data_IF_886610597354
#
_entry.id   IF_886610597354
#
_cell.length_a   1.000
_cell.length_b   1.000
_cell.length_c   1.000
_cell.angle_alpha   90.00
_cell.angle_beta   90.00
_cell.angle_gamma   90.00
#
_symmetry.space_group_name_H-M   'P 1'
#
loop_
_entity.id
_entity.type
_entity.pdbx_description
1 polymer ?
#
# COMPACT_ATOMS: atom_id res chain seq x y z
N UNK A 1 -8.63 4.86 -8.63
CA UNK A 1 -8.47 6.37 -7.81
C UNK A 1 -7.54 6.17 -6.56
N UNK A 2 -7.08 7.31 -6.63
CA UNK A 2 -6.49 7.08 -5.03
C UNK A 2 -6.43 6.64 -3.58
N UNK A 3 -7.67 6.65 -3.75
CA UNK A 3 -8.48 5.79 -2.15
C UNK A 3 -8.45 4.70 -2.50
N UNK A 4 -8.53 3.80 -4.00
CA UNK A 4 -8.61 2.96 -4.41
C UNK A 4 -7.13 2.10 -4.12
N UNK A 5 -6.19 2.61 -4.32
CA UNK A 5 -4.48 2.12 -3.89
C UNK A 5 -4.45 2.34 -2.87
N UNK A 6 -4.94 3.19 -1.84
CA UNK A 6 -4.88 3.08 -0.28
C UNK A 6 -5.13 2.24 0.13
N UNK A 7 -6.22 1.41 -0.13
CA UNK A 7 -7.14 0.13 0.38
C UNK A 7 -6.42 -0.66 -0.33
N UNK A 8 -5.75 -1.15 -1.55
CA UNK A 8 -5.20 -2.09 -2.43
C UNK A 8 -3.93 -2.22 -1.63
N UNK A 9 -2.98 -0.94 -1.39
CA UNK A 9 -1.77 -1.59 -0.75
C UNK A 9 -1.80 -1.79 0.74
N UNK A 10 -3.28 -1.34 1.33
CA UNK A 10 -3.64 -2.14 2.98
C UNK A 10 -3.31 -3.20 2.79
N UNK A 11 -4.25 -3.92 1.74
CA UNK A 11 -4.52 -5.47 1.32
C UNK A 11 -3.37 -6.06 1.24
N UNK A 12 -2.42 -5.57 0.62
CA UNK A 12 -1.03 -6.27 0.72
C UNK A 12 -0.20 -6.54 1.73
N UNK A 13 0.00 -5.82 2.09
CA UNK A 13 0.63 -5.58 3.21
C UNK A 13 -0.22 -6.36 4.42
N UNK A 14 -1.27 -6.90 4.51
CA UNK A 14 -1.67 -7.39 5.08
C UNK A 14 -1.76 -8.98 4.85
N UNK A 15 -1.85 -9.24 3.58
CA UNK A 15 -1.31 -10.62 3.18
C UNK A 15 -0.07 -11.18 3.09
N UNK A 16 0.67 -10.03 3.17
CA UNK A 16 2.74 -10.60 3.13
C UNK A 16 2.75 -10.79 4.96
N UNK A 17 1.99 -10.45 5.75
CA UNK A 17 1.73 -10.57 6.84
C UNK A 17 1.28 -12.01 7.50
N UNK A 18 0.05 -11.93 6.61
CA UNK A 18 -0.16 -13.37 6.54
C UNK A 18 0.40 -14.84 6.00
N UNK A 19 1.39 -14.61 5.03
CA UNK A 19 2.02 -15.13 3.86
C UNK A 19 3.50 -15.38 5.08
N UNK A 20 3.95 -14.25 5.77
CA UNK A 20 4.99 -14.23 7.00
C UNK A 20 5.09 -15.32 7.95
N UNK A 21 3.95 -15.29 8.63
CA UNK A 21 2.97 -16.01 9.93
C UNK A 21 3.25 -17.97 9.27
N UNK A 22 2.40 -17.67 8.79
CA UNK A 22 2.69 -19.14 7.65
C UNK A 22 3.94 -19.51 7.31
N UNK A 23 4.87 -18.60 6.70
CA UNK A 23 6.44 -19.44 6.76
C UNK A 23 7.22 -19.74 8.05
N UNK A 24 6.39 -18.33 8.80
CA UNK A 24 7.21 -18.94 10.12
C UNK A 24 6.58 -20.19 11.25
N UNK A 25 5.73 -20.49 10.96
CA UNK A 25 5.19 -21.94 10.91
C UNK A 25 5.36 -22.70 11.01
N UNK A 26 5.91 -22.55 9.45
CA UNK A 26 6.39 -24.18 8.57
C UNK A 26 8.29 -23.78 9.02
N UNK A 27 8.77 -22.78 9.50
CA UNK A 27 9.83 -23.28 9.91
C UNK A 27 9.56 -23.80 11.44
N UNK A 28 9.02 -23.34 12.26
CA UNK A 28 9.23 -23.67 13.81
C UNK A 28 8.52 -25.14 13.88
N UNK A 29 7.45 -25.62 12.68
CA UNK A 29 7.49 -27.24 13.01
C UNK A 29 8.56 -27.98 12.22
N UNK A 30 9.50 -26.77 12.16
CA UNK A 30 10.48 -28.98 11.08
C UNK A 30 9.62 -28.60 10.04
N UNK A 31 9.23 -28.16 9.28
CA UNK A 31 8.03 -28.58 7.75
C UNK A 31 9.26 -29.37 6.91
N UNK A 32 8.78 -30.00 5.61
CA UNK A 32 10.03 -30.27 4.64
C UNK A 32 10.35 -28.72 3.93
N UNK A 33 11.60 -29.46 3.18
CA UNK A 33 12.11 -28.21 2.49
C UNK A 33 11.46 -27.30 1.77
N UNK A 34 10.24 -28.47 0.73
CA UNK A 34 9.61 -28.28 -0.02
C UNK A 34 8.06 -26.59 0.23
N UNK A 35 7.96 -27.08 1.54
CA UNK A 35 7.40 -26.78 2.05
C UNK A 35 7.92 -24.60 2.30
N UNK A 36 9.11 -24.79 2.87
CA UNK A 36 9.85 -23.49 3.55
C UNK A 36 10.19 -22.71 1.99
N UNK A 37 10.71 -23.70 0.89
CA UNK A 37 11.21 -23.26 -0.16
C UNK A 37 9.16 -22.29 -0.94
N UNK A 38 8.45 -23.28 -0.99
CA UNK A 38 7.20 -22.71 -1.31
C UNK A 38 6.60 -21.20 -0.45
N UNK A 39 6.70 -21.39 0.29
CA UNK A 39 6.17 -20.35 1.51
C UNK A 39 7.22 -18.94 1.43
N UNK A 40 8.30 -19.19 1.18
CA UNK A 40 9.45 -18.33 0.56
C UNK A 40 9.12 -17.28 -0.42
N UNK A 41 8.73 -18.00 -1.38
CA UNK A 41 8.71 -17.54 -2.87
C UNK A 41 7.39 -17.04 -2.76
N UNK A 42 6.09 -17.10 -1.82
CA UNK A 42 4.89 -16.50 -1.67
C UNK A 42 5.20 -15.40 -1.12
N UNK A 43 6.14 -15.12 0.15
CA UNK A 43 6.51 -14.24 0.97
C UNK A 43 7.18 -12.97 -0.07
N UNK A 44 7.90 -13.53 -1.40
CA UNK A 44 8.73 -12.24 -1.62
C UNK A 44 7.77 -11.89 -2.86
N UNK A 45 6.89 -12.65 -3.63
CA UNK A 45 5.56 -12.40 -4.49
C UNK A 45 4.73 -11.39 -3.84
N UNK A 46 4.19 -11.41 -2.61
CA UNK A 46 3.51 -10.75 -1.61
C UNK A 46 4.45 -9.19 -1.68
N UNK A 47 5.59 -9.50 -1.25
CA UNK A 47 6.35 -8.06 -0.87
C UNK A 47 7.01 -7.59 -2.32
N UNK A 48 6.66 -7.87 -3.70
CA UNK A 48 6.59 -7.80 -4.76
C UNK A 48 5.47 -6.50 -5.16
N UNK A 49 4.35 -7.19 -4.87
CA UNK A 49 3.25 -5.99 -5.10
C UNK A 49 3.01 -5.62 -4.35
N UNK A 50 3.46 -5.03 -2.90
CA UNK A 50 3.69 -4.17 -2.12
C UNK A 50 4.61 -2.87 -2.18
N UNK A 51 5.70 -2.99 -3.13
CA UNK A 51 6.31 -1.92 -3.91
C UNK A 51 5.54 -1.62 -5.10
N UNK A 52 5.29 -2.07 -6.16
CA UNK A 52 4.55 -1.86 -6.91
C UNK A 52 3.06 -1.01 -6.37
N UNK A 53 2.58 -1.41 -5.52
CA UNK A 53 1.58 -0.48 -5.20
C UNK A 53 1.81 0.58 -4.79
N UNK A 54 3.14 0.69 -3.77
CA UNK A 54 4.17 1.23 -3.11
C UNK A 54 3.91 3.19 -4.13
N UNK A 55 4.67 2.48 -4.83
CA UNK A 55 5.39 3.32 -6.12
C UNK A 55 4.07 3.68 -6.81
N UNK A 56 2.77 2.65 -7.19
CA UNK A 56 1.88 3.53 -7.91
C UNK A 56 1.15 4.59 -6.71
N UNK A 57 0.83 4.26 -5.61
CA UNK A 57 0.43 5.52 -4.72
C UNK A 57 1.63 6.00 -4.53
N UNK A 58 2.25 6.48 -4.45
CA UNK A 58 3.15 7.83 -4.50
C UNK A 58 2.92 8.38 -5.39
N UNK A 59 2.99 7.81 -6.67
CA UNK A 59 3.00 8.70 -8.20
C UNK A 59 1.70 9.19 -8.23
N UNK A 60 0.24 8.81 -7.86
CA UNK A 60 -0.53 8.85 -7.62
C UNK A 60 -0.86 10.34 -6.40
N UNK A 61 -0.37 10.20 -5.65
CA UNK A 61 0.04 11.28 -4.25
C UNK A 61 0.59 12.32 -4.90
N UNK A 62 1.56 12.03 -5.54
CA UNK A 62 2.44 13.68 -6.44
C UNK A 62 1.58 14.17 -7.12
N UNK A 63 0.73 13.24 -8.15
CA UNK A 63 -0.17 14.11 -9.02
C UNK A 63 -1.10 15.16 -8.31
N UNK A 64 -1.67 14.01 -7.23
CA UNK A 64 -2.87 15.25 -6.44
C UNK A 64 -2.88 16.33 -5.60
N UNK A 65 -0.95 16.15 -5.15
CA UNK A 65 -0.28 17.04 -4.41
C UNK A 65 -0.05 18.45 -4.72
N UNK A 66 0.44 18.40 -6.52
CA UNK A 66 1.02 19.50 -7.35
C UNK A 66 -0.41 19.94 -7.87
N UNK A 67 -1.77 19.21 -7.96
CA UNK A 67 -2.86 19.80 -8.26
C UNK A 67 -3.49 20.71 -7.74
N UNK A 68 -3.53 20.19 -6.15
CA UNK A 68 -3.51 21.17 -4.86
C UNK A 68 -3.04 22.10 -4.82
N UNK A 69 -1.34 22.32 -4.99
CA UNK A 69 -0.81 23.68 -5.08
C UNK A 69 -1.00 24.13 -5.99
N UNK A 70 -1.07 23.98 -7.32
CA UNK A 70 -1.17 25.01 -8.76
C UNK A 70 -2.80 25.30 -8.95
N UNK A 71 -3.67 24.23 -8.18
CA UNK A 71 -5.50 25.18 -7.73
C UNK A 71 -5.23 25.81 -6.22
N UNK A 72 -4.73 26.30 -5.35
CA UNK A 72 -4.36 26.57 -4.26
C UNK A 72 -5.20 28.10 -4.87
N UNK A 73 -6.65 28.07 -3.89
CA UNK A 73 -7.39 29.12 -4.03
C UNK A 73 -7.44 29.60 -2.89
N UNK A 74 -6.80 30.59 -1.83
CA UNK A 74 -7.95 30.58 -0.84
C UNK A 74 -9.28 30.67 -0.03
N UNK A 75 -10.33 30.56 -1.47
CA UNK A 75 -11.50 31.00 -1.64
C UNK A 75 -12.14 29.65 -1.66
N UNK A 76 -11.48 28.59 -1.59
CA UNK A 76 -11.23 27.30 -1.88
C UNK A 76 -11.41 26.00 -0.42
N UNK A 77 -10.31 26.94 0.88
CA UNK A 77 -9.96 26.49 2.06
C UNK A 77 -10.70 25.36 2.46
N UNK A 78 -12.51 25.62 2.40
CA UNK A 78 -13.12 25.56 3.41
C UNK A 78 -14.22 24.23 2.18
N UNK A 79 -13.81 24.43 0.72
CA UNK A 79 -14.33 23.44 0.12
C UNK A 79 -14.37 22.05 0.40
N UNK A 80 -15.51 20.84 0.57
CA UNK A 80 -15.08 19.38 0.82
C UNK A 80 -14.46 18.59 -0.11
N UNK A 81 -14.37 18.92 -0.87
CA UNK A 81 -13.79 18.15 -2.12
C UNK A 81 -11.98 18.25 -1.99
N UNK A 82 -11.56 19.51 -1.68
CA UNK A 82 -10.39 20.04 -1.34
C UNK A 82 -9.68 19.18 0.14
N UNK A 83 -10.61 19.06 1.37
CA UNK A 83 -10.02 18.84 2.09
C UNK A 83 -10.04 17.20 1.72
N UNK A 84 -11.45 16.58 1.86
CA UNK A 84 -10.99 15.03 1.16
C UNK A 84 -10.20 14.74 1.08
N UNK A 85 -9.50 15.92 -0.30
CA UNK A 85 -8.12 15.08 -0.90
C UNK A 85 -6.73 15.36 -0.59
N UNK A 86 -6.37 16.76 0.52
CA UNK A 86 -5.74 16.53 2.01
C UNK A 86 -5.64 15.45 2.49
N UNK A 87 -6.97 14.65 2.92
CA UNK A 87 -7.39 13.89 3.79
C UNK A 87 -6.33 12.75 3.41
N UNK A 88 -6.94 12.50 2.11
CA UNK A 88 -6.13 11.29 1.72
C UNK A 88 -4.93 11.30 1.72
N UNK A 89 -4.14 12.31 1.07
CA UNK A 89 -2.70 12.31 0.98
C UNK A 89 -2.08 12.02 2.14
N UNK A 90 -2.65 12.43 3.06
CA UNK A 90 -2.16 12.29 4.62
C UNK A 90 -2.12 10.71 4.81
N UNK A 91 -3.33 9.84 4.70
CA UNK A 91 -3.27 8.52 4.68
C UNK A 91 -2.53 7.51 3.50
N UNK A 92 -1.74 8.54 2.51
CA UNK A 92 -1.09 7.60 1.51
C UNK A 92 0.17 7.90 1.53
N UNK A 93 0.87 9.00 2.75
CA UNK A 93 1.74 9.52 3.24
C UNK A 93 2.42 8.50 4.23
#
# INVERSE_FOLDING_TARGET
SIFRLVKEQALYRKEAEEQQKKLDKFIAEGAESWDIKNGTRMMEEANKMIVDSANRLGKAAGELRDLIVRKKNPALADDEELLKAEEILEEAS
#
